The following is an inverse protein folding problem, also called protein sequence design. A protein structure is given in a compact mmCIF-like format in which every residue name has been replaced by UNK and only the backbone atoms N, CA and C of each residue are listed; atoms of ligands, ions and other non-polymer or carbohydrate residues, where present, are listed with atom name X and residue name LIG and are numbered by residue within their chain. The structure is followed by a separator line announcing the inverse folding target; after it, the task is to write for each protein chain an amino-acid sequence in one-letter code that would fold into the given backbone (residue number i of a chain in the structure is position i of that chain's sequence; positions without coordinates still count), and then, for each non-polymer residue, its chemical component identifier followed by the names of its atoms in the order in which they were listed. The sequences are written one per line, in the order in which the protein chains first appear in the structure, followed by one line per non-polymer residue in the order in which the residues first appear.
data_IF_420930053146
#
_entry.id   IF_420930053146
#
_cell.length_a   1.000
_cell.length_b   1.000
_cell.length_c   1.000
_cell.angle_alpha   90.00
_cell.angle_beta   90.00
_cell.angle_gamma   90.00
#
_symmetry.space_group_name_H-M   'P 1'
#
loop_
_entity.id
_entity.type
_entity.pdbx_description
1 polymer ?
#
# COMPACT_ATOMS: atom_id res chain seq x y z
N UNK A 1 -6.56 -16.39 0.12
CA UNK A 1 -7.53 -16.52 -1.13
C UNK A 1 -7.91 -15.00 -1.20
N UNK A 2 -7.05 -14.08 -2.15
CA UNK A 2 -7.77 -13.42 -2.79
C UNK A 2 -9.23 -14.41 -3.60
N UNK A 3 -10.40 -13.44 -2.99
CA UNK A 3 -11.60 -13.61 -3.91
C UNK A 3 -11.56 -12.81 -5.53
N UNK A 4 -11.53 -13.99 -6.31
CA UNK A 4 -11.50 -13.80 -7.97
C UNK A 4 -12.04 -12.38 -8.14
N UNK A 5 -13.02 -12.07 -7.44
CA UNK A 5 -13.96 -10.84 -7.63
C UNK A 5 -13.85 -9.48 -6.99
N UNK A 6 -12.64 -9.11 -6.33
CA UNK A 6 -11.81 -8.31 -5.16
C UNK A 6 -11.16 -7.62 -6.95
N UNK A 7 -10.39 -8.18 -7.20
CA UNK A 7 -9.19 -7.41 -8.62
C UNK A 7 -9.88 -7.74 -9.40
N UNK A 8 -10.00 -5.86 -10.68
CA UNK A 8 -11.27 -6.61 -11.62
C UNK A 8 -9.86 -6.29 -13.19
N UNK A 9 -8.58 -5.63 -12.78
CA UNK A 9 -7.65 -5.82 -13.88
C UNK A 9 -6.33 -5.79 -13.07
N UNK A 10 -5.43 -6.84 -13.75
CA UNK A 10 -4.20 -6.75 -12.95
C UNK A 10 -3.29 -6.97 -13.92
N UNK A 11 -1.90 -5.85 -13.77
CA UNK A 11 -0.59 -6.00 -14.21
C UNK A 11 0.65 -5.51 -13.87
N UNK A 12 1.35 -6.25 -13.93
CA UNK A 12 2.39 -6.48 -13.44
C UNK A 12 4.09 -6.74 -14.65
N UNK A 13 4.74 -5.43 -14.29
CA UNK A 13 5.95 -5.45 -14.77
C UNK A 13 6.76 -5.35 -13.88
N UNK A 14 8.13 -6.33 -14.41
CA UNK A 14 8.78 -7.17 -13.65
C UNK A 14 10.43 -6.86 -14.66
N UNK A 15 11.90 -5.67 -14.27
CA UNK A 15 12.92 -5.92 -14.44
C UNK A 15 13.94 -6.61 -13.64
N UNK A 16 14.58 -7.35 -14.04
CA UNK A 16 15.73 -7.69 -13.36
C UNK A 16 17.20 -8.35 -13.97
N UNK A 17 17.61 -7.33 -14.14
CA UNK A 17 19.12 -6.76 -14.56
C UNK A 17 20.15 -6.52 -13.60
N UNK A 18 21.62 -7.07 -13.54
CA UNK A 18 22.35 -6.87 -12.56
C UNK A 18 22.60 -6.93 -11.18
N UNK A 19 21.70 -7.40 -10.90
CA UNK A 19 21.25 -7.87 -9.33
C UNK A 19 20.15 -7.11 -8.36
N UNK A 20 19.56 -5.86 -9.39
CA UNK A 20 18.36 -4.83 -9.21
C UNK A 20 17.07 -5.47 -9.68
N UNK A 21 16.35 -5.35 -8.64
CA UNK A 21 14.91 -5.63 -9.34
C UNK A 21 14.06 -4.40 -9.80
N UNK A 22 13.62 -3.89 -10.69
CA UNK A 22 12.64 -2.60 -11.14
C UNK A 22 10.97 -3.19 -11.12
N UNK A 23 10.04 -2.47 -11.00
CA UNK A 23 8.61 -3.16 -10.89
C UNK A 23 7.77 -2.07 -10.96
N UNK A 24 6.87 -2.39 -12.05
CA UNK A 24 5.87 -2.15 -11.87
C UNK A 24 4.31 -2.32 -11.64
N UNK A 25 3.46 -1.99 -10.36
CA UNK A 25 2.07 -2.89 -10.69
C UNK A 25 0.75 -1.92 -10.67
N UNK A 26 0.06 -2.11 -11.22
CA UNK A 26 -1.26 -1.50 -11.62
C UNK A 26 -2.12 -2.86 -11.36
N UNK A 27 -3.11 -2.19 -11.02
CA UNK A 27 -4.48 -2.85 -10.97
C UNK A 27 -5.60 -2.13 -10.22
N UNK A 28 -6.57 -2.54 -10.64
CA UNK A 28 -7.92 -1.71 -10.12
C UNK A 28 -9.05 -2.72 -9.16
N UNK A 29 -9.99 -2.14 -8.38
CA UNK A 29 -10.44 -2.76 -7.54
C UNK A 29 -11.44 -1.57 -7.45
N UNK A 30 -13.05 -1.66 -7.73
CA UNK A 30 -13.95 -0.84 -7.87
C UNK A 30 -14.29 0.13 -8.45
N UNK A 31 -13.59 0.32 -9.45
CA UNK A 31 -13.01 1.79 -10.93
C UNK A 31 -12.50 2.38 -9.65
N UNK A 32 -11.68 2.03 -8.94
CA UNK A 32 -9.95 2.48 -8.10
C UNK A 32 -8.84 2.55 -8.68
N UNK A 33 -8.33 2.83 -9.08
CA UNK A 33 -6.83 2.28 -9.91
C UNK A 33 -5.51 2.60 -8.63
N UNK A 34 -4.86 1.47 -8.69
CA UNK A 34 -3.95 1.53 -7.57
C UNK A 34 -2.47 1.08 -8.52
N UNK A 35 -1.34 2.10 -8.88
CA UNK A 35 -0.21 1.52 -9.10
C UNK A 35 0.66 1.73 -7.83
N UNK A 36 1.65 0.80 -8.05
CA UNK A 36 2.74 0.84 -7.31
C UNK A 36 4.07 0.50 -8.64
N UNK A 37 5.10 1.55 -7.85
CA UNK A 37 6.78 1.31 -8.65
C UNK A 37 7.69 1.42 -8.29
N UNK A 38 9.02 0.78 -8.01
CA UNK A 38 9.95 0.68 -7.24
C UNK A 38 10.55 -0.31 -7.53
N UNK A 39 11.95 -0.32 -6.75
CA UNK A 39 13.32 -0.96 -6.85
C UNK A 39 13.66 -1.83 -5.67
N UNK A 40 14.47 -2.86 -6.26
CA UNK A 40 15.38 -3.45 -5.01
C UNK A 40 16.91 -3.56 -5.60
N UNK A 41 17.57 -3.35 -4.64
CA UNK A 41 19.22 -3.97 -4.91
C UNK A 41 19.56 -4.90 -3.79
N UNK A 42 19.91 -6.07 -4.70
CA UNK A 42 20.16 -7.39 -4.24
C UNK A 42 21.36 -7.63 -3.65
N UNK A 43 22.36 -6.65 -4.26
CA UNK A 43 23.48 -6.94 -4.01
C UNK A 43 24.17 -6.44 -2.75
N UNK A 44 23.01 -5.37 -2.10
CA UNK A 44 23.47 -4.95 -0.57
C UNK A 44 23.05 -5.76 0.52
N UNK A 45 24.09 -5.67 1.17
CA UNK A 45 23.90 -6.72 2.70
C UNK A 45 22.64 -6.53 3.15
N UNK A 46 21.73 -5.50 3.24
CA UNK A 46 20.50 -5.12 3.54
C UNK A 46 19.41 -4.30 2.58
N UNK A 47 18.71 -5.37 1.49
CA UNK A 47 18.23 -5.02 0.48
C UNK A 47 16.86 -4.31 1.28
N UNK A 48 16.77 -3.44 0.84
CA UNK A 48 15.66 -2.40 0.68
C UNK A 48 14.67 -2.12 -0.56
N UNK A 49 13.99 -2.30 -0.74
CA UNK A 49 12.41 -2.44 -1.27
C UNK A 49 12.30 -0.96 -1.22
N UNK A 50 12.43 -0.10 -1.98
CA UNK A 50 12.08 1.27 -2.27
C UNK A 50 10.47 1.35 -3.16
N UNK A 51 9.36 2.03 -2.71
CA UNK A 51 8.50 2.17 -3.36
C UNK A 51 7.64 3.37 -3.45
N UNK A 52 6.85 3.45 -4.56
CA UNK A 52 5.97 5.10 -4.76
C UNK A 52 4.87 4.89 -5.29
N UNK A 53 3.81 4.75 -4.33
CA UNK A 53 2.45 4.35 -4.60
C UNK A 53 1.15 5.05 -4.34
N UNK A 54 0.30 5.15 -5.45
CA UNK A 54 -0.87 5.57 -5.65
C UNK A 54 -2.35 5.21 -5.82
N UNK A 55 -3.38 5.59 -5.12
CA UNK A 55 -4.71 5.06 -5.19
C UNK A 55 -5.24 6.70 -5.90
N UNK A 56 -5.85 6.22 -6.90
CA UNK A 56 -6.81 7.15 -7.28
C UNK A 56 -8.39 6.12 -7.49
N UNK A 57 -9.21 7.48 -6.76
CA UNK A 57 -10.57 6.67 -6.66
C UNK A 57 -11.49 8.14 -6.80
N UNK A 58 -13.10 7.77 -7.73
CA UNK A 58 -13.65 9.09 -7.69
C UNK A 58 -14.51 8.56 -6.83
N UNK A 59 -14.80 7.61 -6.42
CA UNK A 59 -15.98 7.33 -4.76
C UNK A 59 -15.21 6.67 -3.90
N UNK A 60 -14.75 6.85 -2.80
CA UNK A 60 -13.83 5.88 -2.00
C UNK A 60 -14.93 5.25 -1.21
N UNK A 61 -16.70 5.17 -1.18
CA UNK A 61 -17.17 4.80 -0.28
C UNK A 61 -17.46 3.40 -1.37
N UNK A 62 -17.23 3.38 -2.57
CA UNK A 62 -17.27 2.32 -3.21
C UNK A 62 -16.14 0.78 -2.86
N UNK A 63 -15.21 1.82 -2.88
CA UNK A 63 -13.76 1.16 -2.84
C UNK A 63 -13.91 0.81 -1.37
N UNK A 64 -14.32 1.16 -0.16
CA UNK A 64 -14.48 1.18 1.14
C UNK A 64 -15.70 -0.21 1.27
N UNK A 65 -16.51 0.13 0.78
CA UNK A 65 -17.30 -1.13 0.74
C UNK A 65 -16.67 -2.74 0.11
N UNK A 66 -15.86 -3.12 -1.03
CA UNK A 66 -15.76 -4.16 -1.12
C UNK A 66 -14.12 -4.51 -0.23
N UNK A 67 -14.01 -3.66 0.85
CA UNK A 67 -13.42 -4.34 2.25
C UNK A 67 -14.42 -4.20 3.18
N UNK A 68 -15.63 -4.44 2.72
CA UNK A 68 -16.65 -4.40 3.60
C UNK A 68 -16.56 -3.30 5.03
N UNK A 69 -15.55 -2.33 4.96
CA UNK A 69 -16.09 -1.25 5.32
C UNK A 69 -17.14 -0.44 6.01
N UNK A 70 -17.87 0.47 6.39
CA UNK A 70 -18.79 1.14 6.44
C UNK A 70 -18.20 2.54 7.11
N UNK A 71 -18.45 3.88 6.12
CA UNK A 71 -18.33 4.57 6.58
C UNK A 71 -19.51 5.89 6.05
N UNK A 72 -19.76 6.30 7.12
CA UNK A 72 -21.18 7.29 7.28
C UNK A 72 -21.02 8.53 6.22
N UNK A 73 -19.80 8.65 5.95
CA UNK A 73 -19.21 10.16 5.06
C UNK A 73 -19.80 10.47 3.90
N UNK A 74 -20.22 11.21 3.27
CA UNK A 74 -20.11 11.28 1.62
C UNK A 74 -18.95 10.61 0.70
N UNK A 75 -19.26 10.37 -0.44
CA UNK A 75 -18.65 9.86 -1.14
C UNK A 75 -17.42 11.42 -1.35
N UNK A 76 -16.32 10.81 -1.44
CA UNK A 76 -14.98 11.96 -2.22
C UNK A 76 -14.62 11.14 -3.02
N UNK A 77 -13.77 11.53 -3.95
CA UNK A 77 -12.90 12.16 -4.44
C UNK A 77 -11.15 11.27 -3.66
N UNK A 78 -10.65 10.37 -3.74
CA UNK A 78 -9.59 9.77 -2.82
C UNK A 78 -8.06 9.92 -3.88
N UNK A 79 -7.80 10.87 -4.05
CA UNK A 79 -5.79 10.38 -4.71
C UNK A 79 -5.27 10.25 -3.41
N UNK A 80 -4.33 9.10 -2.97
CA UNK A 80 -3.08 9.00 -1.99
C UNK A 80 -2.07 8.64 -2.98
N UNK A 81 -1.48 9.72 -2.27
CA UNK A 81 0.37 8.95 -2.63
C UNK A 81 1.21 8.49 -1.37
N UNK A 82 1.75 7.55 -1.37
CA UNK A 82 2.82 6.92 -0.56
C UNK A 82 4.02 6.21 -1.02
N UNK A 83 5.06 6.99 0.03
CA UNK A 83 6.46 6.49 -0.68
C UNK A 83 7.25 6.52 0.51
N UNK A 84 8.22 5.15 0.57
CA UNK A 84 9.15 4.98 1.44
C UNK A 84 9.92 3.64 1.06
N UNK A 85 10.61 3.30 1.98
CA UNK A 85 10.96 1.73 1.82
C UNK A 85 10.90 0.93 2.88
N UNK A 86 11.04 -0.47 2.05
CA UNK A 86 10.76 -1.69 3.34
C UNK A 86 11.82 -2.39 3.65
N UNK A 87 12.82 -2.64 4.57
CA UNK A 87 13.65 -4.11 4.88
C UNK A 87 13.22 -4.99 4.97
N UNK A 88 13.09 -6.37 3.98
CA UNK A 88 12.62 -7.31 3.96
C UNK A 88 12.99 -8.26 4.72
N UNK A 89 14.04 -8.10 5.27
CA UNK A 89 14.75 -9.17 6.32
C UNK A 89 14.24 -8.82 7.82
N UNK A 90 14.08 -7.52 8.04
CA UNK A 90 13.81 -7.34 9.40
C UNK A 90 12.64 -6.59 9.25
N UNK A 91 11.59 -6.81 8.19
CA UNK A 91 9.89 -5.97 8.55
C UNK A 91 9.82 -5.00 8.74
N UNK A 92 11.01 -4.22 8.83
CA UNK A 92 10.76 -2.77 9.44
C UNK A 92 10.59 -1.60 7.90
N UNK A 93 9.32 -0.65 8.28
CA UNK A 93 8.81 0.29 6.81
C UNK A 93 9.46 1.74 7.68
N UNK A 94 9.96 2.15 6.29
CA UNK A 94 10.71 3.83 6.57
C UNK A 94 9.36 4.55 5.41
N UNK A 95 8.09 5.03 6.41
CA UNK A 95 7.24 5.93 5.41
C UNK A 95 8.03 7.61 5.09
N UNK A 96 8.03 7.57 3.84
CA UNK A 96 8.90 8.92 3.57
C UNK A 96 7.74 10.34 3.48
N UNK A 97 6.72 9.83 3.13
CA UNK A 97 5.77 10.90 2.68
C UNK A 97 4.41 10.13 2.24
N UNK A 98 3.33 10.51 2.84
CA UNK A 98 2.08 10.38 2.65
C UNK A 98 1.15 11.54 2.05
N UNK A 99 0.79 11.63 0.94
CA UNK A 99 -0.25 13.02 0.32
C UNK A 99 -1.66 11.89 0.06
N UNK A 100 -2.47 13.28 0.65
CA UNK A 100 -3.96 12.98 0.42
C UNK A 100 -4.28 13.77 -0.13
N UNK A 101 -5.53 13.90 -1.42
CA UNK A 101 -6.06 14.83 -2.41
C UNK A 101 -4.84 16.43 -2.59
N UNK A 102 -3.91 16.02 -2.59
CA UNK A 102 -3.00 17.41 -2.36
C UNK A 102 -2.64 18.54 -1.26
N UNK A 103 -4.57 17.80 -0.52
CA UNK A 103 -4.53 19.00 0.56
C UNK A 103 -4.02 18.91 1.92
N UNK A 104 -3.56 17.18 2.20
CA UNK A 104 -2.59 16.81 3.61
C UNK A 104 -1.62 16.37 2.75
N UNK A 105 -0.58 16.75 3.62
CA UNK A 105 0.83 16.13 4.08
C UNK A 105 1.35 15.74 5.21
N UNK A 106 1.14 14.44 5.12
CA UNK A 106 1.58 13.74 6.85
C UNK A 106 2.96 14.11 7.13
N UNK A 107 2.86 15.00 8.86
CA UNK A 107 3.43 15.09 9.49
C UNK A 107 4.59 13.93 9.80
N UNK A 108 5.83 14.45 10.61
CA UNK A 108 6.45 13.53 11.19
C UNK A 108 6.48 12.52 11.96
N UNK A 109 5.30 13.07 12.91
CA UNK A 109 4.30 12.40 13.86
C UNK A 109 3.38 11.37 13.41
N UNK A 110 2.65 11.58 12.07
CA UNK A 110 1.65 11.18 11.73
C UNK A 110 1.99 9.93 10.71
N UNK A 111 3.56 10.53 9.94
CA UNK A 111 4.56 9.10 9.56
C UNK A 111 5.06 7.84 10.54
N UNK A 112 5.12 8.61 11.77
CA UNK A 112 5.55 7.57 13.19
C UNK A 112 3.89 6.41 13.36
N UNK A 113 3.19 6.76 13.48
CA UNK A 113 2.15 6.56 13.70
C UNK A 113 1.98 5.61 12.68
N UNK A 114 1.55 5.93 11.11
CA UNK A 114 1.13 5.05 10.34
C UNK A 114 2.03 4.06 9.98
N UNK A 115 3.74 4.06 10.30
CA UNK A 115 4.45 3.30 10.53
C UNK A 115 4.37 2.37 11.48
N UNK A 116 4.07 2.49 12.89
CA UNK A 116 3.77 1.55 14.13
C UNK A 116 2.81 1.02 13.57
N UNK A 117 1.53 1.72 13.27
CA UNK A 117 0.46 0.82 12.65
C UNK A 117 0.67 -0.52 11.86
N UNK A 118 1.15 -0.15 10.84
CA UNK A 118 1.10 -0.84 9.65
C UNK A 118 2.14 -1.92 9.87
N UNK A 119 3.48 -1.91 10.94
CA UNK A 119 4.64 -2.51 11.18
C UNK A 119 3.49 -4.02 12.21
N UNK A 120 2.83 -3.10 12.85
CA UNK A 120 1.91 -4.07 14.17
C UNK A 120 0.98 -5.28 13.82
N UNK A 121 0.30 -4.20 12.13
CA UNK A 121 -0.87 -5.07 11.81
C UNK A 121 -0.51 -5.97 10.52
N UNK A 122 0.57 -5.31 9.76
CA UNK A 122 0.73 -6.15 8.46
C UNK A 122 2.27 -7.48 9.14
N UNK A 123 2.38 -7.17 10.02
CA UNK A 123 3.88 -7.65 10.15
C UNK A 123 3.98 -8.89 11.07
N UNK A 124 2.94 -8.68 11.84
CA UNK A 124 2.62 -9.40 13.06
C UNK A 124 2.60 -11.05 12.84
N UNK A 125 2.04 -11.52 11.55
CA UNK A 125 2.28 -13.11 10.99
C UNK A 125 3.18 -13.28 9.91
N UNK A 126 3.62 -14.61 9.26
CA UNK A 126 4.41 -15.23 8.62
C UNK A 126 4.33 -13.98 6.91
N UNK A 127 4.75 -13.98 6.51
CA UNK A 127 5.19 -13.28 5.44
C UNK A 127 3.99 -13.63 4.52
N UNK A 128 3.59 -14.55 4.66
CA UNK A 128 2.50 -15.29 3.21
C UNK A 128 1.20 -15.01 3.68
N UNK A 129 0.88 -14.24 4.53
CA UNK A 129 -0.23 -13.64 5.41
C UNK A 129 -0.63 -12.60 5.93
N UNK A 130 1.01 -11.32 5.03
CA UNK A 130 0.98 -9.99 5.27
C UNK A 130 0.04 -9.62 4.46
N UNK A 131 -0.16 -10.58 2.99
CA UNK A 131 -1.22 -9.80 2.09
C UNK A 131 -2.80 -10.35 2.45
N UNK A 132 -2.95 -10.97 3.32
CA UNK A 132 -4.44 -11.07 3.32
C UNK A 132 -5.69 -9.59 3.87
N UNK A 133 -6.69 -9.86 3.18
CA UNK A 133 -7.75 -8.79 3.36
C UNK A 133 -8.05 -8.39 4.63
N UNK A 134 -8.07 -9.67 4.95
CA UNK A 134 -8.71 -8.72 6.65
C UNK A 134 -7.28 -8.01 6.89
N UNK A 135 -6.17 -8.45 7.19
CA UNK A 135 -5.31 -7.52 7.36
C UNK A 135 -5.09 -5.83 6.75
N UNK A 136 -5.28 -5.54 5.42
CA UNK A 136 -5.44 -4.52 5.41
C UNK A 136 -6.99 -4.17 5.62
N UNK A 137 -7.85 -4.89 6.32
CA UNK A 137 -8.97 -4.09 6.51
C UNK A 137 -8.45 -3.33 7.95
N UNK A 138 -8.25 -4.57 8.77
CA UNK A 138 -7.30 -4.18 10.22
C UNK A 138 -6.66 -2.83 10.21
N UNK A 139 -6.24 -3.03 9.26
CA UNK A 139 -4.97 -1.44 9.28
C UNK A 139 -6.08 -0.58 8.60
N UNK A 140 -6.55 0.00 7.80
CA UNK A 140 -7.46 0.70 7.47
C UNK A 140 -8.29 1.19 8.83
N UNK A 141 -9.13 0.16 9.26
CA UNK A 141 -10.07 0.70 10.57
C UNK A 141 -8.86 1.50 11.81
N UNK A 142 -7.92 0.84 12.00
CA UNK A 142 -7.16 1.48 12.90
C UNK A 142 -6.79 2.91 12.16
N UNK A 143 -6.56 3.40 11.41
CA UNK A 143 -6.18 4.53 11.19
C UNK A 143 -7.23 5.37 10.52
N UNK A 144 -8.06 5.31 10.20
CA UNK A 144 -9.81 5.62 10.00
C UNK A 144 -10.31 6.11 11.05
#
# INVERSE_FOLDING_TARGET
KFSRNLVDKFNMKINIAYGRINYIKKFSISDSLFECKGNINLLEEYPLLFFDCSIISEDNQKLLKKFSIKIKNKAEILNLKVSGNLNILNKKINLKKININESYVASNEDLKYFKNVFENTIFDESFLKIFSLEKIKEFILEVS
#
